data_IF_716779436927
#
_entry.id   IF_716779436927
#
_cell.length_a   1.000
_cell.length_b   1.000
_cell.length_c   1.000
_cell.angle_alpha   90.00
_cell.angle_beta   90.00
_cell.angle_gamma   90.00
#
_symmetry.space_group_name_H-M   'P 1'
#
loop_
_entity.id
_entity.type
_entity.pdbx_description
1 polymer ?
#
# COMPACT_ATOMS: atom_id res chain seq x y z
N UNK A 1 25.10 -16.09 42.23
CA UNK A 1 25.61 -16.20 40.68
C UNK A 1 24.80 -15.97 40.18
N UNK A 2 25.53 -15.34 39.23
CA UNK A 2 24.58 -14.92 37.17
C UNK A 2 23.57 -13.90 37.49
N UNK A 3 24.03 -12.84 36.66
CA UNK A 3 24.30 -11.78 35.56
C UNK A 3 23.32 -12.39 34.79
N UNK A 4 22.14 -11.23 34.65
CA UNK A 4 21.34 -10.83 33.39
C UNK A 4 21.75 -8.97 33.47
N UNK A 5 22.64 -8.30 33.33
CA UNK A 5 22.39 -7.86 32.05
C UNK A 5 21.41 -7.01 31.33
N UNK A 6 21.51 -5.63 31.92
CA UNK A 6 20.78 -4.34 30.85
C UNK A 6 21.13 -5.31 28.98
N UNK A 7 20.47 -4.48 28.50
CA UNK A 7 19.27 -4.40 27.24
C UNK A 7 18.51 -3.03 27.45
N UNK A 8 19.17 -2.07 27.27
CA UNK A 8 18.55 -0.81 26.80
C UNK A 8 18.07 -0.69 25.36
N UNK A 9 17.07 -0.51 25.02
CA UNK A 9 16.33 -0.45 24.14
C UNK A 9 15.72 0.59 23.83
N UNK A 10 16.19 2.19 24.33
CA UNK A 10 15.44 3.38 23.38
C UNK A 10 15.00 3.43 21.85
N UNK A 11 13.32 3.06 22.22
CA UNK A 11 12.99 3.05 20.95
C UNK A 11 11.81 4.48 20.89
N UNK A 12 12.25 5.41 21.44
CA UNK A 12 11.38 6.34 20.88
C UNK A 12 10.52 6.78 19.43
N UNK A 13 9.46 6.03 19.60
CA UNK A 13 8.45 6.31 18.17
C UNK A 13 7.93 7.43 18.42
N UNK A 14 8.86 8.43 18.79
CA UNK A 14 8.62 10.02 18.40
C UNK A 14 8.19 10.29 16.69
N UNK A 15 6.64 10.71 16.76
CA UNK A 15 6.31 11.06 15.31
C UNK A 15 5.52 10.25 14.55
N UNK A 16 4.14 9.84 14.80
CA UNK A 16 3.43 10.51 13.72
C UNK A 16 2.03 11.22 14.11
N UNK A 17 1.81 12.41 14.49
CA UNK A 17 0.52 12.58 14.82
C UNK A 17 -0.34 12.52 13.48
N UNK A 18 -0.09 12.40 12.52
CA UNK A 18 -0.56 12.44 11.36
C UNK A 18 0.08 11.03 10.09
N UNK A 19 0.22 9.88 10.53
CA UNK A 19 0.59 8.76 9.50
C UNK A 19 -0.89 8.42 9.10
N UNK A 20 -0.52 8.22 7.75
CA UNK A 20 -1.82 7.74 6.99
C UNK A 20 -2.36 6.37 7.30
N UNK A 21 -3.13 6.10 7.56
CA UNK A 21 -3.90 4.94 8.47
C UNK A 21 -4.20 4.18 6.76
N UNK A 22 -2.92 3.20 6.21
CA UNK A 22 -2.86 2.54 5.19
C UNK A 22 -4.73 1.81 4.92
N UNK A 23 -4.55 0.96 6.21
CA UNK A 23 -6.12 0.02 6.37
C UNK A 23 -7.16 0.97 5.93
N UNK A 24 -7.62 2.20 6.63
CA UNK A 24 -8.52 3.13 6.27
C UNK A 24 -8.18 3.50 4.80
N UNK A 25 -7.40 3.45 3.72
CA UNK A 25 -7.23 4.24 2.67
C UNK A 25 -7.81 3.11 1.76
N UNK A 26 -7.15 2.15 2.34
CA UNK A 26 -7.12 0.72 1.40
C UNK A 26 -8.68 0.22 0.97
N UNK A 27 -9.80 0.44 2.21
CA UNK A 27 -11.07 -0.11 1.87
C UNK A 27 -11.95 0.06 0.79
N UNK A 28 -11.13 1.26 0.41
CA UNK A 28 -12.19 1.80 -1.28
C UNK A 28 -11.51 0.95 -2.51
N UNK A 29 -10.02 0.66 -2.34
CA UNK A 29 -9.15 -0.67 -3.15
C UNK A 29 -9.80 -1.67 -3.05
N UNK A 30 -10.16 -2.41 -1.94
CA UNK A 30 -10.64 -3.81 -1.48
C UNK A 30 -11.44 -3.97 -2.61
N UNK A 31 -12.65 -2.79 -3.02
CA UNK A 31 -13.58 -3.69 -3.73
C UNK A 31 -13.57 -4.00 -5.36
N UNK A 32 -12.41 -3.84 -5.86
CA UNK A 32 -11.67 -4.56 -6.77
C UNK A 32 -10.59 -5.37 -7.19
N UNK A 33 -9.98 -4.77 -5.54
CA UNK A 33 -8.95 -5.70 -5.45
C UNK A 33 -8.70 -6.80 -4.30
N UNK A 34 -9.71 -6.76 -3.84
CA UNK A 34 -10.00 -8.19 -2.94
C UNK A 34 -9.50 -7.09 -1.11
N UNK A 35 -10.22 -8.18 -0.48
CA UNK A 35 -9.95 -7.70 1.25
C UNK A 35 -8.46 -8.43 1.41
N UNK A 36 -8.13 -9.03 0.62
CA UNK A 36 -6.43 -9.35 1.30
C UNK A 36 -5.58 -8.91 -0.43
N UNK A 37 -6.06 -8.46 -0.99
CA UNK A 37 -5.15 -7.90 -1.88
C UNK A 37 -4.73 -8.98 -3.28
N UNK A 38 -6.10 -9.93 -3.03
CA UNK A 38 -5.51 -11.27 -4.03
C UNK A 38 -6.38 -11.54 -5.12
N UNK A 39 -7.14 -10.67 -5.29
CA UNK A 39 -8.16 -10.76 -6.30
C UNK A 39 -7.46 -10.44 -8.37
N UNK A 40 -7.96 -11.14 -9.12
CA UNK A 40 -7.55 -10.96 -10.38
C UNK A 40 -8.66 -10.50 -10.98
N UNK A 41 -8.34 -9.12 -10.82
CA UNK A 41 -9.98 -8.30 -11.65
C UNK A 41 -9.63 -8.27 -13.07
N UNK A 42 -10.48 -8.69 -13.71
CA UNK A 42 -11.38 -8.92 -14.71
C UNK A 42 -10.30 -9.96 -15.36
N UNK A 43 -10.04 -11.15 -14.96
CA UNK A 43 -9.07 -12.14 -15.66
C UNK A 43 -7.88 -11.45 -16.19
N UNK A 44 -7.71 -10.52 -16.18
CA UNK A 44 -6.40 -9.57 -16.65
C UNK A 44 -5.39 -8.89 -16.12
N UNK A 45 -5.80 -8.01 -14.75
CA UNK A 45 -4.82 -6.90 -13.62
C UNK A 45 -4.95 -8.64 -12.59
N UNK A 46 -3.80 -8.58 -12.43
CA UNK A 46 -2.58 -9.33 -11.44
C UNK A 46 -3.06 -9.04 -9.93
N UNK A 47 -3.12 -10.07 -8.95
CA UNK A 47 -3.55 -9.70 -7.73
C UNK A 47 -2.34 -8.76 -7.32
N UNK A 48 -2.49 -7.62 -6.54
CA UNK A 48 -1.77 -6.57 -5.91
C UNK A 48 -0.64 -7.02 -5.00
N UNK A 49 -0.96 -8.38 -4.16
CA UNK A 49 -0.33 -8.41 -3.30
C UNK A 49 1.05 -9.80 -4.57
N UNK A 50 0.80 -10.04 -5.42
CA UNK A 50 1.78 -10.75 -6.27
C UNK A 50 2.70 -9.74 -6.78
N UNK A 51 2.68 -8.07 -6.99
CA UNK A 51 3.77 -8.05 -7.26
C UNK A 51 4.13 -7.13 -6.29
N UNK A 52 5.84 -6.43 -6.54
CA UNK A 52 6.54 -6.07 -5.73
C UNK A 52 6.50 -5.17 -4.64
N UNK A 53 6.56 -4.41 -3.79
CA UNK A 53 6.18 -3.28 -3.32
C UNK A 53 6.46 -2.09 -4.02
N UNK A 54 8.34 -2.09 -4.22
CA UNK A 54 8.28 -1.45 -5.25
C UNK A 54 8.30 -0.81 -6.56
N UNK A 55 7.18 -1.92 -6.92
CA UNK A 55 6.53 -1.93 -8.03
C UNK A 55 4.89 -1.40 -8.04
N UNK A 56 4.48 -1.48 -6.72
CA UNK A 56 3.23 -1.19 -6.40
C UNK A 56 3.13 0.38 -6.44
N UNK A 57 4.57 0.90 -5.79
CA UNK A 57 4.46 2.38 -5.40
C UNK A 57 4.12 3.10 -6.35
N UNK A 58 5.32 2.47 -7.70
CA UNK A 58 5.82 3.35 -8.83
C UNK A 58 4.36 3.22 -9.68
N UNK A 59 3.41 2.68 -10.19
CA UNK A 59 2.67 1.90 -10.60
C UNK A 59 1.23 3.60 -10.19
N UNK A 60 0.90 3.15 -8.72
CA UNK A 60 0.12 4.47 -8.06
C UNK A 60 0.74 5.90 -8.32
N UNK A 61 1.90 6.00 -8.35
CA UNK A 61 2.52 7.04 -8.59
C UNK A 61 2.10 7.43 -10.54
N UNK A 62 2.00 6.60 -11.10
CA UNK A 62 2.13 6.69 -12.77
C UNK A 62 0.57 6.40 -13.19
N UNK A 63 -0.70 6.18 -12.09
CA UNK A 63 -1.48 6.54 -12.50
C UNK A 63 -2.31 7.51 -12.10
N UNK A 64 -1.80 8.65 -10.81
CA UNK A 64 -2.14 9.00 -10.00
C UNK A 64 -2.03 10.69 -11.14
N UNK A 65 -0.34 10.38 -11.93
CA UNK A 65 0.16 11.28 -12.83
C UNK A 65 -0.74 10.98 -14.44
N UNK A 66 -1.38 9.71 -14.29
CA UNK A 66 -2.44 9.76 -15.42
C UNK A 66 -1.00 9.09 -17.23
N UNK A 67 0.10 8.43 -16.42
CA UNK A 67 0.93 8.29 -17.28
C UNK A 67 0.94 6.76 -17.72
N UNK A 68 0.54 6.03 -16.60
CA UNK A 68 -0.02 4.46 -16.76
C UNK A 68 -2.00 3.83 -17.53
N UNK A 69 -1.71 3.39 -17.95
CA UNK A 69 -2.96 2.84 -18.62
C UNK A 69 -3.07 1.02 -18.79
N UNK A 70 -2.44 0.67 -17.81
CA UNK A 70 -2.57 -0.92 -18.10
C UNK A 70 -4.02 -2.04 -18.05
N UNK A 71 -4.18 -2.42 -18.58
CA UNK A 71 -5.71 -2.98 -18.72
C UNK A 71 -6.62 -2.47 -19.03
N UNK A 72 -6.49 -1.26 -19.59
CA UNK A 72 -8.02 -0.06 -19.99
C UNK A 72 -8.35 0.49 -18.23
N UNK A 73 -7.52 0.16 -17.73
CA UNK A 73 -7.99 1.31 -16.01
C UNK A 73 -7.22 2.12 -15.50
N UNK A 74 -6.52 2.56 -16.27
CA UNK A 74 -5.40 3.89 -16.27
C UNK A 74 -6.77 5.05 -15.69
N UNK A 75 -7.85 5.24 -16.24
CA UNK A 75 -8.97 6.45 -15.99
C UNK A 75 -9.41 6.28 -14.79
N UNK A 76 -9.63 5.40 -14.09
CA UNK A 76 -10.76 4.77 -12.90
C UNK A 76 -9.91 4.97 -12.03
N UNK A 77 -8.66 4.26 -11.97
CA UNK A 77 -7.14 4.49 -11.23
C UNK A 77 -6.86 5.89 -10.78
N UNK A 78 -6.67 6.91 -11.75
CA UNK A 78 -6.49 8.07 -11.68
C UNK A 78 -7.49 8.44 -10.77
N UNK A 79 -8.56 8.46 -10.77
CA UNK A 79 -9.89 9.09 -10.06
C UNK A 79 -9.87 8.28 -8.57
N UNK A 80 -9.34 7.12 -8.17
CA UNK A 80 -9.12 6.29 -7.09
C UNK A 80 -8.41 7.03 -6.25
N UNK A 81 -7.29 7.61 -7.08
CA UNK A 81 -5.99 7.97 -6.45
C UNK A 81 -5.67 9.46 -6.32
N UNK A 82 -6.82 10.28 -6.76
CA UNK A 82 -6.68 11.63 -6.74
C UNK A 82 -7.13 12.29 -5.45
N UNK A 83 -5.77 12.98 -4.66
CA UNK A 83 -6.23 13.74 -3.82
C UNK A 83 -5.00 12.96 -2.60
N UNK A 84 -4.56 11.65 -3.31
CA UNK A 84 -3.53 10.93 -2.52
C UNK A 84 -2.26 11.33 -2.93
N UNK A 85 -1.42 11.15 -1.48
CA UNK A 85 -0.04 11.48 -1.59
C UNK A 85 0.64 10.58 -1.72
N UNK A 86 2.16 10.87 -1.28
CA UNK A 86 3.54 9.96 -1.86
C UNK A 86 3.43 9.08 -0.17
N UNK A 87 3.13 9.95 0.79
CA UNK A 87 2.76 9.22 2.23
C UNK A 87 1.71 8.49 1.76
N UNK A 88 0.71 8.42 1.48
CA UNK A 88 -0.34 7.52 1.01
C UNK A 88 -0.02 6.45 0.83
N UNK A 89 0.47 6.87 -0.58
CA UNK A 89 0.72 5.38 -1.34
C UNK A 89 1.69 4.35 -0.76
N UNK A 90 2.55 5.13 0.21
CA UNK A 90 3.19 3.65 1.19
C UNK A 90 2.61 3.48 2.46
N UNK A 91 1.66 4.42 2.76
CA UNK A 91 1.05 3.85 3.79
C UNK A 91 0.12 2.71 3.35
N UNK A 92 -0.72 2.59 1.72
CA UNK A 92 -1.51 1.58 1.30
C UNK A 92 -0.50 0.62 0.90
N UNK A 93 0.68 0.89 0.43
CA UNK A 93 1.64 -0.44 0.28
C UNK A 93 2.02 -1.30 1.35
N UNK A 94 2.58 -0.47 2.43
CA UNK A 94 3.24 -1.30 3.82
C UNK A 94 1.47 -1.80 4.46
N UNK A 95 0.22 -1.62 4.17
CA UNK A 95 -0.84 -2.51 4.60
C UNK A 95 -1.18 -3.39 4.03
N UNK A 96 -0.98 -3.30 2.37
CA UNK A 96 -0.87 -4.74 1.20
C UNK A 96 0.07 -5.69 1.55
N UNK A 97 1.45 -5.10 2.32
CA UNK A 97 2.50 -6.18 2.24
C UNK A 97 2.38 -7.22 3.84
N UNK A 98 1.72 -6.36 4.88
CA UNK A 98 0.84 -7.35 5.60
C UNK A 98 -0.88 -8.10 5.59
N UNK A 99 -0.85 -7.66 4.06
CA UNK A 99 -2.10 -8.73 3.78
C UNK A 99 -1.26 -10.01 2.92
N UNK A 100 -0.03 -10.01 2.94
CA UNK A 100 0.47 -11.29 1.74
C UNK A 100 0.38 -12.12 2.86
N UNK A 101 -0.06 -13.80 2.25
CA UNK A 101 0.49 -15.08 2.49
C UNK A 101 1.60 -15.88 2.41
#
# INVERSE_FOLDING_TARGET
MKKLVVLSALACLGVSAYAADGAALYKKCAVCHGANADKVYLNKVPALNSIASAERIQFMKEYAEGKRNAYGQGAIMKINLKGLTEEDFKAIDAYIETLKK
#
